data_IF_020097690339
#
_entry.id   IF_020097690339
#
_cell.length_a   1.000
_cell.length_b   1.000
_cell.length_c   1.000
_cell.angle_alpha   90.00
_cell.angle_beta   90.00
_cell.angle_gamma   90.00
#
_symmetry.space_group_name_H-M   'P 1'
#
loop_
_entity.id
_entity.type
_entity.pdbx_description
1 polymer ?
#
# COMPACT_ATOMS: atom_id res chain seq x y z
N UNK A 1 -3.67 -13.42 -16.61
CA UNK A 1 -3.38 -12.30 -15.35
C UNK A 1 -5.02 -12.04 -14.50
N UNK A 2 -5.95 -11.15 -15.36
CA UNK A 2 -7.19 -11.15 -14.93
C UNK A 2 -7.87 -12.00 -13.37
N UNK A 3 -8.17 -13.19 -14.11
CA UNK A 3 -8.00 -13.65 -12.88
C UNK A 3 -7.21 -13.99 -11.86
N UNK A 4 -5.90 -14.21 -12.22
CA UNK A 4 -4.70 -14.22 -10.71
C UNK A 4 -4.86 -12.66 -10.36
N UNK A 5 -5.57 -11.67 -10.61
CA UNK A 5 -6.24 -10.33 -9.88
C UNK A 5 -6.99 -10.74 -9.03
N UNK A 6 -8.08 -10.98 -9.59
CA UNK A 6 -9.55 -11.36 -9.08
C UNK A 6 -9.08 -12.38 -7.58
N UNK A 7 -8.45 -13.35 -8.30
CA UNK A 7 -8.04 -14.48 -7.30
C UNK A 7 -6.79 -13.45 -5.71
N UNK A 8 -6.52 -12.46 -6.12
CA UNK A 8 -5.96 -11.83 -5.08
C UNK A 8 -4.37 -11.78 -4.93
N UNK A 9 -3.23 -11.89 -5.83
CA UNK A 9 -2.36 -11.88 -6.41
C UNK A 9 -2.03 -10.23 -6.07
N UNK A 10 -0.63 -10.75 -5.38
CA UNK A 10 -0.33 -9.10 -5.38
C UNK A 10 0.64 -8.53 -6.19
N UNK A 11 1.11 -9.30 -7.42
CA UNK A 11 1.79 -9.17 -8.60
C UNK A 11 1.91 -10.31 -9.64
N UNK A 12 1.64 -9.84 -11.00
CA UNK A 12 1.93 -10.37 -11.86
C UNK A 12 2.93 -10.32 -13.03
N UNK A 13 3.76 -11.58 -13.63
CA UNK A 13 5.11 -11.88 -14.04
C UNK A 13 4.67 -11.48 -15.41
N UNK A 14 6.13 -11.03 -16.47
CA UNK A 14 6.15 -11.86 -17.78
C UNK A 14 7.27 -12.08 -17.38
N UNK A 15 7.51 -13.30 -18.31
CA UNK A 15 8.74 -14.15 -18.66
C UNK A 15 9.13 -13.83 -20.27
N UNK A 16 9.32 -14.51 -20.84
CA UNK A 16 9.99 -14.56 -22.31
C UNK A 16 9.21 -12.91 -22.92
N UNK A 17 8.34 -12.92 -22.65
CA UNK A 17 7.33 -11.63 -23.54
C UNK A 17 8.34 -10.44 -23.11
N UNK A 18 8.68 -10.06 -22.17
CA UNK A 18 9.67 -8.66 -21.57
C UNK A 18 10.98 -8.97 -21.72
N UNK A 19 11.31 -10.42 -21.93
CA UNK A 19 13.28 -10.82 -21.55
C UNK A 19 13.35 -11.04 -23.47
N UNK A 20 12.62 -11.78 -24.01
CA UNK A 20 13.43 -11.53 -25.71
C UNK A 20 11.82 -11.81 -26.44
N UNK A 21 10.90 -11.13 -26.07
CA UNK A 21 9.96 -11.49 -27.11
C UNK A 21 9.88 -9.87 -28.06
N UNK A 22 8.93 -9.92 -28.77
CA UNK A 22 9.17 -9.44 -30.10
C UNK A 22 8.84 -7.64 -29.64
N UNK A 23 7.64 -8.12 -28.67
CA UNK A 23 6.84 -6.68 -28.23
C UNK A 23 6.80 -6.56 -26.97
N UNK A 24 7.91 -6.39 -26.33
CA UNK A 24 8.35 -6.39 -24.60
C UNK A 24 7.31 -4.59 -24.57
N UNK A 25 7.36 -3.96 -24.68
CA UNK A 25 7.05 -2.66 -23.91
C UNK A 25 5.08 -2.78 -23.93
N UNK A 26 5.05 -3.41 -25.17
CA UNK A 26 3.28 -3.59 -25.79
C UNK A 26 2.45 -4.90 -24.70
N UNK A 27 3.78 -6.12 -24.48
CA UNK A 27 3.33 -6.71 -23.27
C UNK A 27 3.60 -6.11 -21.86
N UNK A 28 3.88 -5.42 -21.38
CA UNK A 28 3.96 -4.66 -20.10
C UNK A 28 2.86 -3.69 -20.20
N UNK A 29 2.50 -3.18 -21.16
CA UNK A 29 1.12 -2.13 -22.10
C UNK A 29 0.11 -2.71 -21.40
N UNK A 30 -0.04 -4.13 -21.82
CA UNK A 30 -1.19 -4.69 -21.65
C UNK A 30 -1.30 -5.38 -20.37
N UNK A 31 -0.33 -5.48 -19.51
CA UNK A 31 -0.43 -6.61 -18.63
C UNK A 31 -0.97 -5.59 -17.89
N UNK A 32 -0.70 -4.18 -17.40
CA UNK A 32 -0.96 -3.52 -17.34
C UNK A 32 -2.51 -2.91 -16.92
N UNK A 33 -2.87 -2.88 -18.16
CA UNK A 33 -4.26 -2.43 -18.27
C UNK A 33 -4.99 -3.35 -17.92
N UNK A 34 -5.16 -4.70 -18.50
CA UNK A 34 -5.71 -5.83 -18.07
C UNK A 34 -5.81 -6.18 -16.54
N UNK A 35 -4.53 -5.80 -15.80
CA UNK A 35 -4.94 -5.56 -13.88
C UNK A 35 -5.51 -4.59 -13.46
N UNK A 36 -5.27 -3.33 -14.34
CA UNK A 36 -6.36 -2.16 -14.00
C UNK A 36 -7.67 -2.48 -14.16
N UNK A 37 -8.05 -3.39 -15.74
CA UNK A 37 -9.37 -3.05 -15.87
C UNK A 37 -9.64 -4.32 -14.72
N UNK A 38 -9.48 -5.25 -14.04
CA UNK A 38 -9.63 -6.73 -12.94
C UNK A 38 -9.70 -5.51 -11.91
N UNK A 39 -9.01 -4.82 -11.45
CA UNK A 39 -9.44 -4.03 -10.63
C UNK A 39 -10.30 -3.39 -9.78
N UNK A 40 -11.15 -2.34 -11.21
CA UNK A 40 -12.38 -2.06 -11.46
C UNK A 40 -13.18 -3.06 -10.99
N UNK A 41 -13.35 -4.33 -11.15
CA UNK A 41 -14.34 -5.55 -10.88
C UNK A 41 -14.37 -6.08 -9.55
N UNK A 42 -13.63 -5.98 -8.86
CA UNK A 42 -13.48 -6.36 -7.44
C UNK A 42 -14.42 -6.62 -7.02
N UNK A 43 -15.11 -5.72 -6.86
CA UNK A 43 -16.86 -5.31 -5.95
C UNK A 43 -17.37 -6.49 -6.66
N UNK A 44 -17.60 -6.79 -8.10
CA UNK A 44 -18.53 -7.55 -8.84
C UNK A 44 -17.97 -9.41 -8.75
N UNK A 45 -16.51 -9.29 -9.04
CA UNK A 45 -16.19 -11.10 -8.91
C UNK A 45 -15.93 -11.44 -7.81
N UNK A 46 -15.98 -10.33 -6.75
CA UNK A 46 -15.23 -10.92 -5.50
C UNK A 46 -14.15 -10.74 -4.73
N UNK A 47 -14.04 -9.83 -3.80
CA UNK A 47 -12.39 -9.68 -2.90
C UNK A 47 -11.91 -10.13 -2.42
N UNK A 48 -10.81 -10.78 -1.99
CA UNK A 48 -10.12 -11.41 -1.23
C UNK A 48 -10.71 -11.04 -0.01
N UNK A 49 -11.37 -11.82 0.96
CA UNK A 49 -11.95 -11.80 2.27
C UNK A 49 -11.06 -11.66 3.00
N UNK A 50 -10.72 -10.15 3.72
CA UNK A 50 -10.11 -10.10 5.17
C UNK A 50 -11.00 -10.82 6.48
N UNK A 51 -12.14 -11.24 6.63
CA UNK A 51 -13.35 -11.88 7.39
C UNK A 51 -12.61 -12.70 8.75
N UNK A 52 -11.91 -13.84 7.21
CA UNK A 52 -11.09 -14.69 8.59
C UNK A 52 -9.88 -14.97 8.63
N UNK A 53 -9.11 -13.71 8.82
CA UNK A 53 -7.98 -13.25 8.95
C UNK A 53 -8.10 -13.35 10.57
N UNK A 54 -6.92 -13.87 10.71
CA UNK A 54 -6.69 -13.69 12.11
C UNK A 54 -6.06 -12.43 13.06
N UNK A 55 -6.13 -11.84 13.51
CA UNK A 55 -6.06 -10.64 14.28
C UNK A 55 -5.15 -10.64 15.42
N UNK A 56 -3.75 -11.54 15.36
CA UNK A 56 -2.79 -11.71 16.48
C UNK A 56 -1.98 -10.72 16.94
N UNK A 57 -2.83 -9.20 16.23
CA UNK A 57 -1.27 -8.80 16.78
C UNK A 57 -2.09 -7.17 16.69
N UNK A 58 -1.38 -6.32 17.63
CA UNK A 58 -1.58 -5.11 17.79
C UNK A 58 -1.65 -4.60 16.31
N UNK A 59 -0.77 -4.40 15.47
CA UNK A 59 0.07 -3.91 14.09
C UNK A 59 -1.69 -4.66 13.20
N UNK A 60 -2.67 -5.78 13.26
CA UNK A 60 -3.02 -6.94 12.55
C UNK A 60 -4.30 -6.11 12.85
N UNK A 61 -4.77 -5.64 13.84
CA UNK A 61 -6.21 -5.04 14.67
C UNK A 61 -6.18 -3.75 13.93
N UNK A 62 -4.73 -2.89 14.23
CA UNK A 62 -4.71 -1.54 12.97
C UNK A 62 -4.96 -1.47 11.83
N UNK A 63 -4.06 -2.47 11.23
CA UNK A 63 -4.53 -2.74 9.50
C UNK A 63 -6.48 -3.08 9.26
N UNK A 64 -6.87 -3.83 10.28
CA UNK A 64 -8.10 -3.91 10.14
C UNK A 64 -9.06 -3.14 10.25
N UNK A 65 -8.79 -1.55 10.89
CA UNK A 65 -9.18 -0.78 11.34
C UNK A 65 -9.29 0.29 10.09
N UNK A 66 -8.17 0.16 9.40
CA UNK A 66 -7.71 0.70 8.28
C UNK A 66 -8.73 0.50 7.16
N UNK A 67 -8.39 -1.01 6.98
CA UNK A 67 -9.24 -1.35 6.24
C UNK A 67 -11.07 -0.95 6.17
N UNK A 68 -11.58 -1.04 7.54
CA UNK A 68 -12.74 -0.43 8.08
C UNK A 68 -13.41 0.55 7.76
N UNK A 69 -11.95 2.04 7.96
CA UNK A 69 -12.42 3.08 7.61
C UNK A 69 -12.06 3.58 6.26
N UNK A 70 -11.31 3.10 5.31
CA UNK A 70 -11.13 3.29 4.20
C UNK A 70 -12.39 2.99 3.45
N UNK A 71 -13.15 1.93 4.00
CA UNK A 71 -14.30 1.08 3.48
C UNK A 71 -15.68 1.94 3.90
N UNK A 72 -15.70 3.17 5.08
CA UNK A 72 -16.37 3.54 5.39
C UNK A 72 -16.68 4.85 5.53
N UNK A 73 -15.41 5.55 4.86
CA UNK A 73 -15.35 7.33 5.00
C UNK A 73 -14.64 7.16 3.15
N UNK A 74 -14.88 8.27 2.75
CA UNK A 74 -13.92 8.76 1.32
C UNK A 74 -12.38 8.92 1.84
N UNK A 75 -11.64 7.85 2.35
CA UNK A 75 -10.60 7.84 2.40
C UNK A 75 -9.92 8.12 1.25
N UNK A 76 -9.20 8.81 0.75
CA UNK A 76 -8.28 8.80 -0.59
C UNK A 76 -6.83 8.15 -0.60
N UNK A 77 -6.19 8.19 0.44
CA UNK A 77 -4.90 7.78 0.57
C UNK A 77 -4.75 7.36 2.60
N UNK A 78 -3.88 6.17 2.15
CA UNK A 78 -3.81 5.32 3.73
C UNK A 78 -2.18 5.85 3.56
N UNK A 79 -1.51 7.07 4.53
CA UNK A 79 0.26 6.60 4.87
C UNK A 79 0.67 6.17 5.71
N UNK A 80 1.51 5.35 5.56
CA UNK A 80 1.96 4.55 7.19
C UNK A 80 3.70 5.17 6.63
N UNK A 81 4.25 5.38 7.81
CA UNK A 81 5.66 5.46 8.16
C UNK A 81 6.29 3.92 8.47
N UNK A 82 6.98 3.43 7.83
CA UNK A 82 7.59 1.97 8.45
C UNK A 82 9.12 1.78 8.04
N UNK A 83 10.02 1.45 9.04
CA UNK A 83 11.44 0.83 8.75
C UNK A 83 11.27 -0.04 8.38
N UNK A 84 10.84 -1.03 8.57
CA UNK A 84 10.84 -2.36 8.25
C UNK A 84 10.04 -3.33 7.10
N UNK A 85 8.77 -2.53 6.50
CA UNK A 85 7.63 -2.80 6.10
C UNK A 85 6.56 -3.26 6.27
N UNK A 86 6.45 -3.60 7.57
CA UNK A 86 5.36 -4.64 8.09
C UNK A 86 4.70 -3.62 8.31
N UNK A 87 4.23 -2.77 9.14
CA UNK A 87 2.91 -1.72 8.54
C UNK A 87 2.38 -2.08 7.67
N UNK A 88 2.80 -1.44 6.36
CA UNK A 88 2.67 -1.29 4.45
C UNK A 88 1.99 -2.80 4.39
N UNK A 89 2.84 -4.17 4.65
CA UNK A 89 2.63 -5.40 4.68
C UNK A 89 1.38 -6.03 5.14
N UNK A 90 0.73 -5.48 5.92
CA UNK A 90 -0.26 -5.65 6.68
C UNK A 90 -1.25 -5.08 6.34
N UNK A 91 -1.17 -3.60 6.32
CA UNK A 91 -2.30 -3.00 5.33
C UNK A 91 -2.54 -3.17 4.26
N UNK A 92 -1.81 -3.94 3.29
CA UNK A 92 -2.11 -4.28 2.20
C UNK A 92 -2.63 -5.66 1.95
N UNK A 93 -2.04 -6.55 3.10
CA UNK A 93 -3.27 -7.90 3.34
C UNK A 93 -4.06 -7.60 3.55
N UNK A 94 -5.14 -6.53 4.01
CA UNK A 94 -6.44 -6.53 4.50
C UNK A 94 -6.86 -5.59 3.41
N UNK A 95 -6.40 -5.11 2.49
CA UNK A 95 -6.70 -4.62 0.70
C UNK A 95 -7.48 -4.36 1.19
N UNK A 96 -7.48 -2.84 1.27
CA UNK A 96 -8.26 -1.42 1.28
C UNK A 96 -8.00 -0.90 0.22
N UNK A 97 -9.64 -0.01 -0.16
CA UNK A 97 -10.13 0.29 -0.97
C UNK A 97 -9.19 1.91 -1.87
N UNK A 98 -8.43 2.50 -0.51
CA UNK A 98 -7.06 3.45 -0.83
C UNK A 98 -6.36 2.40 -1.50
N UNK A 99 -5.06 3.80 -2.18
CA UNK A 99 -3.71 2.99 -2.27
C UNK A 99 -3.20 3.89 -1.21
N UNK A 100 -1.89 2.82 -0.65
CA UNK A 100 -1.04 2.72 0.59
C UNK A 100 0.31 3.33 0.29
N UNK A 101 0.36 5.14 0.79
CA UNK A 101 1.87 5.52 0.32
C UNK A 101 2.45 4.82 1.82
N UNK A 102 3.73 4.14 1.49
CA UNK A 102 4.53 3.21 2.35
C UNK A 102 5.98 4.31 2.34
N UNK A 103 6.21 5.46 3.17
CA UNK A 103 7.10 5.82 4.05
C UNK A 103 8.25 5.48 4.48
N UNK A 104 9.50 5.21 3.95
CA UNK A 104 10.31 4.25 4.46
C UNK A 104 12.10 4.97 4.69
N UNK A 105 13.19 4.62 5.62
CA UNK A 105 14.46 5.06 5.60
C UNK A 105 15.80 4.28 5.09
N UNK A 106 14.93 3.10 4.74
CA UNK A 106 15.93 2.63 3.67
C UNK A 106 15.45 1.90 2.64
N UNK A 107 16.46 1.90 1.93
CA UNK A 107 15.93 2.14 -0.13
C UNK A 107 15.69 0.22 0.40
N UNK A 108 16.36 -0.92 0.71
CA UNK A 108 15.73 -1.72 0.69
C UNK A 108 14.53 -2.23 1.25
N UNK A 109 14.18 -1.76 1.97
CA UNK A 109 12.43 -1.75 2.74
C UNK A 109 11.90 -0.93 1.17
N UNK A 110 12.09 -0.22 0.89
CA UNK A 110 11.02 0.49 -0.20
C UNK A 110 11.19 -0.25 -1.13
N UNK A 111 12.45 -0.79 -2.13
CA UNK A 111 12.16 -1.73 -2.99
C UNK A 111 11.63 -3.26 -2.89
N UNK A 112 11.59 -3.86 -1.82
CA UNK A 112 10.67 -4.83 -0.94
C UNK A 112 9.57 -4.42 -1.06
N UNK A 113 9.10 -3.36 -0.74
CA UNK A 113 7.64 -3.14 -0.81
C UNK A 113 7.29 -2.99 -2.02
N UNK A 114 7.71 -2.82 -3.13
CA UNK A 114 6.72 -2.89 -4.68
C UNK A 114 6.16 -3.43 -5.27
N UNK A 115 6.60 -5.10 -4.31
CA UNK A 115 5.62 -5.92 -4.82
C UNK A 115 4.11 -6.13 -3.85
N UNK A 116 4.02 -5.54 -3.54
CA UNK A 116 2.92 -5.52 -2.14
C UNK A 116 1.68 -4.85 -3.35
N UNK A 117 0.52 -5.65 -2.70
CA UNK A 117 -0.54 -5.10 -3.76
C UNK A 117 -1.10 -3.36 -3.23
N UNK A 118 -1.25 -2.65 -3.95
CA UNK A 118 -1.57 -1.26 -3.86
C UNK A 118 -0.46 -0.57 -2.42
N UNK A 119 0.78 -0.95 -2.35
CA UNK A 119 1.73 -0.02 -2.20
C UNK A 119 2.98 0.64 -2.75
N UNK A 120 2.55 2.24 -2.70
CA UNK A 120 3.81 2.99 -3.01
C UNK A 120 4.59 3.52 -2.39
N UNK A 121 5.80 2.94 -2.63
CA UNK A 121 6.74 3.33 -1.67
C UNK A 121 7.94 4.15 -1.80
N UNK A 122 8.12 5.06 -0.82
CA UNK A 122 8.69 6.24 -1.36
C UNK A 122 9.73 5.99 0.08
N UNK A 123 11.42 6.34 -0.38
CA UNK A 123 12.22 6.68 0.40
C UNK A 123 12.52 7.97 1.42
N UNK A 124 12.84 8.72 2.04
CA UNK A 124 12.63 9.98 2.56
C UNK A 124 13.60 9.77 3.69
N UNK A 125 14.91 10.71 3.98
CA UNK A 125 15.22 11.09 5.10
C UNK A 125 14.53 10.83 6.44
N UNK A 126 15.40 10.25 7.84
CA UNK A 126 14.89 9.99 8.96
C UNK A 126 14.59 11.59 9.42
N UNK A 127 13.21 11.70 10.25
CA UNK A 127 13.11 12.88 10.53
C UNK A 127 13.52 12.85 12.11
N UNK A 128 13.75 14.05 13.13
CA UNK A 128 13.91 14.55 13.39
C UNK A 128 13.48 14.36 14.93
N UNK A 129 11.86 14.28 14.74
CA UNK A 129 11.02 14.57 16.11
C UNK A 129 9.95 13.10 15.42
N UNK A 130 9.00 13.00 16.44
CA UNK A 130 7.45 12.90 16.05
C UNK A 130 6.97 13.81 16.00
N UNK A 131 6.68 14.92 15.67
CA UNK A 131 5.57 15.94 15.66
C UNK A 131 5.80 16.31 13.97
N UNK A 132 6.82 16.47 13.32
CA UNK A 132 7.21 16.57 12.10
C UNK A 132 7.09 15.33 11.16
N UNK A 133 6.38 14.04 11.51
CA UNK A 133 5.95 13.26 11.09
C UNK A 133 4.85 13.21 9.94
N UNK A 134 3.71 13.91 10.89
CA UNK A 134 2.43 14.30 10.34
C UNK A 134 2.64 15.26 9.13
N UNK A 135 2.90 16.43 9.09
CA UNK A 135 3.77 16.99 8.22
C UNK A 135 4.61 16.76 7.36
N UNK A 136 5.53 15.58 7.40
CA UNK A 136 6.17 14.62 6.59
C UNK A 136 5.07 14.00 5.77
N UNK A 137 4.33 13.45 6.63
CA UNK A 137 3.37 12.39 5.71
C UNK A 137 2.53 12.71 4.46
N UNK A 138 2.12 14.60 4.85
CA UNK A 138 1.02 14.97 4.37
C UNK A 138 2.10 15.45 3.06
N UNK A 139 3.05 16.26 3.66
CA UNK A 139 4.31 16.98 2.39
C UNK A 139 4.70 15.79 0.99
N UNK A 140 5.27 14.46 2.08
CA UNK A 140 5.45 13.95 0.47
C UNK A 140 3.90 12.90 0.18
N UNK A 141 3.09 12.91 0.39
CA UNK A 141 1.58 12.11 -0.21
C UNK A 141 1.39 13.70 -1.10
N UNK A 142 1.57 14.58 -1.13
CA UNK A 142 1.49 15.70 -2.11
C UNK A 142 2.12 15.93 -3.32
N UNK A 143 3.86 15.62 -2.24
CA UNK A 143 4.78 15.86 -3.52
C UNK A 143 4.79 14.78 -4.48
N UNK A 144 4.59 13.91 -4.60
CA UNK A 144 3.90 12.47 -5.20
C UNK A 144 2.61 12.30 -5.93
N UNK A 145 1.80 13.52 -5.61
CA UNK A 145 0.41 14.27 -6.53
C UNK A 145 -0.59 12.64 -6.28
N UNK A 146 -0.14 12.36 -5.12
CA UNK A 146 -1.55 11.15 -4.72
C UNK A 146 -2.70 11.46 -4.24
N UNK A 147 -2.49 12.98 -2.94
CA UNK A 147 -3.31 13.84 -2.70
C UNK A 147 -3.64 15.26 -2.67
N UNK A 148 -4.51 15.72 -2.83
CA UNK A 148 -4.40 17.45 -3.07
C UNK A 148 -5.52 18.21 -1.65
N UNK A 149 -5.36 19.45 -1.80
CA UNK A 149 -6.17 19.74 -0.53
C UNK A 149 -7.51 19.82 -0.70
N UNK A 150 -7.96 18.94 0.03
CA UNK A 150 -9.20 18.93 0.69
C UNK A 150 -9.89 17.20 0.48
N UNK A 151 -8.47 16.27 0.23
CA UNK A 151 -9.03 15.10 0.22
C UNK A 151 -8.40 14.26 1.92
N UNK A 152 -9.16 13.89 2.27
CA UNK A 152 -8.91 13.23 3.34
C UNK A 152 -7.93 11.59 3.18
N UNK A 153 -7.59 11.98 4.25
CA UNK A 153 -5.87 10.38 4.68
C UNK A 153 -6.12 10.36 5.82
N UNK A 154 -5.44 8.78 5.98
CA UNK A 154 -5.35 8.18 6.86
C UNK A 154 -3.88 8.20 7.15
N UNK A 155 -3.37 8.16 8.08
CA UNK A 155 -2.01 8.10 8.62
C UNK A 155 -1.63 6.86 9.76
N UNK A 156 -0.74 6.25 9.70
CA UNK A 156 -0.66 5.06 10.73
C UNK A 156 0.69 4.38 10.83
N UNK A 157 0.80 4.58 12.18
CA UNK A 157 1.96 4.73 12.98
C UNK A 157 2.48 3.93 13.97
N UNK A 158 3.77 3.47 14.46
CA UNK A 158 3.82 3.11 15.51
C UNK A 158 4.79 4.08 16.51
N UNK A 159 4.05 4.67 17.76
CA UNK A 159 4.56 5.62 18.21
C UNK A 159 4.71 5.35 19.82
N UNK A 160 5.86 5.81 20.41
CA UNK A 160 7.24 7.10 19.85
C UNK A 160 7.84 5.96 18.59
N UNK A 161 8.36 7.15 17.60
CA UNK A 161 8.78 6.60 16.40
C UNK A 161 10.51 6.63 16.72
N UNK A 162 11.12 5.34 15.70
CA UNK A 162 12.82 5.60 16.18
C UNK A 162 13.28 4.22 17.00
N UNK A 163 11.93 4.24 18.22
CA UNK A 163 11.97 2.85 18.89
C UNK A 163 11.49 1.76 18.17
N UNK A 164 11.98 0.52 18.45
CA UNK A 164 11.24 -0.60 17.64
C UNK A 164 9.56 -1.21 18.61
N UNK A 165 8.68 -0.44 18.05
CA UNK A 165 7.42 -0.13 18.99
C UNK A 165 6.32 -0.68 17.65
N UNK A 166 5.31 -1.85 17.63
CA UNK A 166 4.67 -1.93 16.83
C UNK A 166 3.50 -0.84 16.78
N UNK A 167 2.88 -0.82 15.69
CA UNK A 167 1.63 0.29 15.33
C UNK A 167 0.61 0.18 16.02
N UNK A 168 0.39 1.17 17.02
CA UNK A 168 -0.59 1.66 17.97
C UNK A 168 -1.12 2.72 17.44
N UNK A 169 -0.72 3.29 16.47
CA UNK A 169 -1.55 4.89 16.30
C UNK A 169 -2.14 4.55 14.87
N UNK A 170 -3.18 5.37 14.68
CA UNK A 170 -4.38 5.74 13.47
C UNK A 170 -4.63 6.93 13.59
#
# INVERSE_FOLDING_TARGET
>A
MFNAVIDGTDATMLSGESANGKYPLESVTTMATIDKNAQTLLKEYGRLSSVNLSRNSKTEVMASAVKDATNSMNIKLVVTLTKTGHTARLISKYRPDADILAITFDELTQRGLMLNWGVIPVTTDRPSNTDDMFDLAERIAVEQGLVESGDDIVIVAGVPLGEAVRTNTM
#
